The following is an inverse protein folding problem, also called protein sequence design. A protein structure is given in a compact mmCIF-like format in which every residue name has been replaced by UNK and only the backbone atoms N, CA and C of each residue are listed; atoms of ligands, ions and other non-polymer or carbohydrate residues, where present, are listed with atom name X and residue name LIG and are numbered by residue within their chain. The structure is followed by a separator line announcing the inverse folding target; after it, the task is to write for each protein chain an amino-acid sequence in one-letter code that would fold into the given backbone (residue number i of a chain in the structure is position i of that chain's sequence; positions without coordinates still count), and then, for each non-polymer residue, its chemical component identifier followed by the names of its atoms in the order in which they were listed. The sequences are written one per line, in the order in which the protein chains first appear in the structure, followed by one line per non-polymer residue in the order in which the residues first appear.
data_IF_814889533554
#
_entry.id   IF_814889533554
#
_cell.length_a   1.000
_cell.length_b   1.000
_cell.length_c   1.000
_cell.angle_alpha   90.00
_cell.angle_beta   90.00
_cell.angle_gamma   90.00
#
_symmetry.space_group_name_H-M   'P 1'
#
loop_
_entity.id
_entity.type
_entity.pdbx_description
1 polymer ?
#
# COMPACT_ATOMS: atom_id res chain seq x y z
N UNK A 1 -19.07 -6.61 -14.04
CA UNK A 1 -17.76 -6.80 -14.71
C UNK A 1 -17.02 -7.82 -13.61
N UNK A 2 -16.22 -8.93 -14.08
CA UNK A 2 -15.97 -10.06 -13.12
C UNK A 2 -14.57 -8.96 -12.58
N UNK A 3 -14.83 -8.87 -11.32
CA UNK A 3 -13.38 -7.86 -10.54
C UNK A 3 -12.42 -8.92 -10.34
N UNK A 4 -13.19 -10.51 -10.67
CA UNK A 4 -11.39 -11.30 -9.94
C UNK A 4 -10.53 -11.17 -11.17
N UNK A 5 -10.30 -11.37 -12.25
CA UNK A 5 -9.27 -10.31 -13.10
C UNK A 5 -8.49 -9.17 -13.04
N UNK A 6 -9.16 -8.18 -12.65
CA UNK A 6 -8.51 -7.22 -12.52
C UNK A 6 -8.02 -7.10 -11.04
N UNK A 7 -8.38 -7.77 -9.99
CA UNK A 7 -8.08 -8.35 -8.29
C UNK A 7 -6.63 -8.59 -8.41
N UNK A 8 -6.50 -10.01 -9.40
CA UNK A 8 -5.51 -10.32 -9.99
C UNK A 8 -4.11 -9.41 -10.72
N UNK A 9 -4.80 -8.89 -11.75
CA UNK A 9 -3.62 -7.78 -11.83
C UNK A 9 -3.20 -7.02 -11.10
N UNK A 10 -3.79 -5.87 -10.34
CA UNK A 10 -3.83 -5.35 -9.44
C UNK A 10 -2.45 -6.01 -8.46
N UNK A 11 -3.19 -7.14 -8.03
CA UNK A 11 -2.19 -7.77 -7.25
C UNK A 11 -0.41 -8.36 -7.76
N UNK A 12 -0.84 -9.07 -9.17
CA UNK A 12 0.88 -9.21 -9.83
C UNK A 12 1.25 -8.08 -9.84
N UNK A 13 0.61 -6.72 -10.01
CA UNK A 13 1.50 -5.10 -10.30
C UNK A 13 1.78 -4.86 -9.10
N UNK A 14 1.16 -4.83 -8.26
CA UNK A 14 1.83 -4.32 -6.94
C UNK A 14 3.16 -5.33 -6.36
N UNK A 15 2.82 -6.75 -6.70
CA UNK A 15 4.20 -7.29 -6.26
C UNK A 15 4.99 -7.05 -7.14
N UNK A 16 5.15 -6.81 -8.44
CA UNK A 16 6.30 -6.60 -9.35
C UNK A 16 6.70 -5.16 -9.19
N UNK A 17 5.91 -4.44 -9.11
CA UNK A 17 6.78 -3.13 -8.32
C UNK A 17 7.61 -3.19 -6.94
N UNK A 18 6.71 -3.87 -6.05
CA UNK A 18 7.12 -4.00 -4.74
C UNK A 18 8.65 -4.67 -5.10
N UNK A 19 8.82 -5.38 -5.99
CA UNK A 19 9.53 -6.69 -5.84
C UNK A 19 11.10 -5.82 -6.52
N UNK A 20 10.58 -5.08 -7.75
CA UNK A 20 11.70 -3.81 -8.64
C UNK A 20 12.44 -3.34 -7.06
N UNK A 21 11.44 -2.34 -6.29
CA UNK A 21 11.97 -1.43 -5.09
C UNK A 21 12.96 -1.99 -4.13
N UNK A 22 12.21 -3.49 -3.98
CA UNK A 22 12.99 -4.78 -2.00
C UNK A 22 14.87 -4.67 -3.41
N UNK A 23 14.60 -4.78 -4.90
CA UNK A 23 16.20 -5.28 -5.31
C UNK A 23 17.43 -3.86 -5.34
N UNK A 24 16.59 -2.91 -5.12
CA UNK A 24 17.75 -1.36 -5.56
C UNK A 24 18.52 -1.34 -4.56
N UNK A 25 19.46 -1.03 -4.51
CA UNK A 25 20.55 -0.80 -3.19
C UNK A 25 20.43 0.41 -2.95
N UNK A 26 19.01 0.76 -2.34
CA UNK A 26 18.93 1.87 -1.92
C UNK A 26 18.62 2.05 0.13
N UNK A 27 19.07 3.39 0.56
CA UNK A 27 18.63 2.76 1.77
C UNK A 27 17.28 2.86 2.31
N UNK A 28 16.56 2.16 3.22
CA UNK A 28 15.52 2.24 3.51
C UNK A 28 14.42 3.20 3.25
N UNK A 29 14.90 4.15 3.94
CA UNK A 29 13.95 5.85 4.07
C UNK A 29 13.80 5.80 2.39
N UNK A 30 14.89 5.62 1.16
CA UNK A 30 14.33 6.03 -0.26
C UNK A 30 13.29 4.83 -0.85
N UNK A 31 13.52 3.38 -0.07
CA UNK A 31 12.93 2.74 -0.27
C UNK A 31 10.95 3.20 -0.46
N UNK A 32 10.89 3.65 1.29
CA UNK A 32 9.61 4.32 1.47
C UNK A 32 9.36 5.68 0.62
N UNK A 33 10.06 6.21 0.41
CA UNK A 33 9.33 7.25 -0.49
C UNK A 33 9.44 7.00 -2.01
N UNK A 34 9.74 5.87 -2.27
CA UNK A 34 9.41 5.26 -3.39
C UNK A 34 8.07 4.50 -3.54
N UNK A 35 7.61 4.06 -2.08
CA UNK A 35 6.44 3.33 -1.98
C UNK A 35 5.67 3.97 -1.80
N UNK A 36 5.33 5.03 -1.04
CA UNK A 36 4.65 6.39 -1.13
C UNK A 36 4.07 7.12 -2.21
N UNK A 37 5.46 7.78 -2.99
CA UNK A 37 5.17 8.74 -4.54
C UNK A 37 4.75 7.39 -5.79
N UNK A 38 5.58 6.61 -6.06
CA UNK A 38 5.76 6.05 -6.69
C UNK A 38 4.44 4.63 -6.93
N UNK A 39 4.69 4.01 -5.76
CA UNK A 39 3.69 2.52 -5.64
C UNK A 39 2.25 2.95 -5.43
N UNK A 40 1.95 4.03 -4.70
CA UNK A 40 0.52 4.52 -4.40
C UNK A 40 -0.05 5.60 -5.89
N UNK A 41 0.59 6.37 -6.16
CA UNK A 41 0.43 6.78 -7.61
C UNK A 41 0.00 5.57 -8.79
N UNK A 42 0.97 5.07 -8.68
CA UNK A 42 0.39 3.58 -9.77
C UNK A 42 -0.64 2.85 -9.76
N UNK A 43 -1.39 2.66 -8.27
CA UNK A 43 -2.39 1.48 -7.90
C UNK A 43 -3.68 3.11 -7.39
N UNK A 44 -2.99 4.20 -7.96
CA UNK A 44 -4.51 4.97 -7.32
C UNK A 44 -5.82 4.73 -8.49
N UNK A 45 -4.84 4.34 -9.80
CA UNK A 45 -6.14 4.35 -10.46
C UNK A 45 -6.90 3.05 -10.79
N UNK A 46 -6.59 2.26 -10.08
CA UNK A 46 -7.14 0.95 -9.82
C UNK A 46 -7.93 0.84 -8.81
N UNK A 47 -7.73 1.20 -7.69
CA UNK A 47 -8.24 1.91 -6.39
C UNK A 47 -9.51 2.58 -6.88
N UNK A 48 -9.24 3.08 -7.75
CA UNK A 48 -10.75 4.36 -8.18
C UNK A 48 -11.69 3.57 -9.21
N UNK A 49 -11.34 2.88 -9.97
CA UNK A 49 -12.38 2.38 -10.93
C UNK A 49 -13.07 1.29 -10.77
N UNK A 50 -12.33 0.05 -9.94
CA UNK A 50 -12.94 -1.06 -9.77
C UNK A 50 -13.76 -0.96 -8.18
N UNK A 51 -14.78 -1.50 -8.19
CA UNK A 51 -15.31 -2.05 -7.08
C UNK A 51 -14.76 -3.00 -6.03
N UNK A 52 -13.48 -2.71 -5.44
CA UNK A 52 -13.04 -3.69 -4.56
C UNK A 52 -12.99 -3.45 -3.16
N UNK A 53 -13.25 -4.30 -2.29
CA UNK A 53 -13.68 -4.79 -0.74
C UNK A 53 -12.61 -4.24 -0.26
N UNK A 54 -12.97 -3.42 0.79
CA UNK A 54 -12.03 -3.08 1.65
C UNK A 54 -11.24 -4.17 2.90
N UNK A 55 -12.02 -4.91 2.87
CA UNK A 55 -11.48 -6.15 3.57
C UNK A 55 -10.67 -7.19 2.79
N UNK A 56 -10.86 -7.04 0.86
CA UNK A 56 -10.01 -8.04 0.09
C UNK A 56 -8.56 -7.29 -0.12
N UNK A 57 -8.41 -5.53 0.17
CA UNK A 57 -7.48 -5.08 0.11
C UNK A 57 -6.78 -4.98 0.79
N UNK A 58 -7.02 -4.59 2.62
CA UNK A 58 -6.83 -5.19 3.52
C UNK A 58 -5.89 -6.36 3.76
N UNK A 59 -6.73 -7.69 3.20
CA UNK A 59 -6.38 -9.31 3.44
C UNK A 59 -4.87 -8.99 2.52
N UNK A 60 -4.99 -8.76 1.11
CA UNK A 60 -3.90 -8.85 0.32
C UNK A 60 -3.06 -8.16 0.24
N UNK A 61 -3.67 -6.75 -0.38
CA UNK A 61 -2.67 -5.88 -0.86
C UNK A 61 -1.84 -5.10 0.60
N UNK A 62 -2.61 -4.65 1.64
CA UNK A 62 -1.81 -4.17 2.65
C UNK A 62 -0.66 -5.05 3.26
N UNK A 63 -1.17 -6.62 3.60
CA UNK A 63 -0.75 -7.41 4.38
C UNK A 63 0.64 -7.86 3.36
N UNK A 64 0.72 -7.60 1.78
CA UNK A 64 1.25 -7.81 0.68
C UNK A 64 2.53 -6.02 0.77
N UNK A 65 2.04 -5.33 1.36
CA UNK A 65 3.24 -4.16 1.39
C UNK A 65 3.80 -3.95 2.86
N UNK A 66 3.02 -4.36 4.01
CA UNK A 66 3.49 -5.00 5.22
C UNK A 66 4.64 -5.23 5.93
N UNK A 67 4.65 -7.03 4.48
CA UNK A 67 5.47 -7.81 4.80
C UNK A 67 7.14 -7.21 3.68
N UNK A 68 7.06 -6.67 3.22
CA UNK A 68 8.57 -5.60 2.50
C UNK A 68 8.43 -4.53 3.13
N UNK A 69 7.56 -3.76 4.01
CA UNK A 69 7.84 -2.76 4.72
C UNK A 69 8.85 -2.51 6.25
N UNK A 70 8.28 -3.92 6.85
CA UNK A 70 8.84 -4.51 7.84
C UNK A 70 10.51 -4.48 7.16
N UNK A 71 10.37 -5.75 6.18
CA UNK A 71 11.65 -6.25 5.94
C UNK A 71 12.69 -4.86 5.31
N UNK A 72 12.32 -3.75 5.05
CA UNK A 72 12.98 -3.35 4.42
C UNK A 72 13.31 -2.16 6.33
N UNK A 73 12.29 -2.05 6.88
CA UNK A 73 13.00 -1.05 8.45
C UNK A 73 13.30 -2.22 8.96
N UNK A 74 13.86 -3.37 9.02
CA UNK A 74 14.35 -4.02 10.03
C UNK A 74 13.20 -4.43 10.67
N UNK A 75 11.97 -4.29 11.46
CA UNK A 75 11.02 -4.31 12.16
C UNK A 75 10.99 -6.15 12.25
N UNK A 76 10.60 -5.91 12.76
CA UNK A 76 10.03 -8.44 13.41
C UNK A 76 8.78 -8.87 12.59
N UNK A 77 8.89 -9.79 12.84
CA UNK A 77 7.62 -10.24 11.77
C UNK A 77 5.96 -9.92 12.15
N UNK A 78 6.36 -9.88 13.64
CA UNK A 78 5.11 -9.67 14.90
C UNK A 78 4.80 -8.33 15.28
N UNK A 79 6.24 -7.84 14.76
CA UNK A 79 6.25 -6.20 15.60
C UNK A 79 4.96 -5.03 14.78
N UNK A 80 4.53 -4.17 15.61
CA UNK A 80 4.11 -3.58 15.45
C UNK A 80 4.14 -2.24 14.46
N UNK A 81 3.52 -2.04 13.06
CA UNK A 81 3.85 -1.19 11.92
C UNK A 81 2.95 -0.05 12.20
N UNK A 82 2.17 0.17 13.14
CA UNK A 82 1.74 0.85 13.73
C UNK A 82 2.18 2.30 13.48
N UNK A 83 3.38 2.18 13.94
CA UNK A 83 4.94 3.55 13.93
C UNK A 83 4.90 3.65 12.99
N UNK A 84 5.16 3.05 12.08
CA UNK A 84 5.81 3.81 10.68
C UNK A 84 4.54 4.19 9.81
N UNK A 85 2.82 3.79 10.20
CA UNK A 85 1.52 4.46 9.34
C UNK A 85 1.05 5.94 10.55
N UNK A 86 1.68 6.13 11.55
CA UNK A 86 1.53 6.83 12.71
C UNK A 86 1.85 8.27 11.76
N UNK A 87 1.37 9.61 11.97
CA UNK A 87 1.89 10.54 11.68
C UNK A 87 2.84 11.50 12.15
N UNK A 88 3.36 12.27 11.27
CA UNK A 88 5.14 12.85 11.94
C UNK A 88 4.62 13.40 13.24
N UNK A 89 3.74 14.25 13.64
CA UNK A 89 2.93 14.78 14.48
C UNK A 89 3.20 14.09 16.44
N UNK A 90 3.03 12.49 15.68
CA UNK A 90 2.92 11.21 17.02
C UNK A 90 4.00 10.55 16.52
N UNK A 91 5.40 11.00 16.41
CA UNK A 91 6.53 10.06 16.05
C UNK A 91 6.55 9.32 15.02
N UNK A 92 5.49 9.30 13.99
CA UNK A 92 5.48 8.37 13.32
C UNK A 92 6.54 8.75 12.00
N UNK A 93 6.26 7.17 10.77
CA UNK A 93 6.90 7.95 9.96
C UNK A 93 5.65 8.70 8.56
N UNK A 94 5.11 8.40 9.33
CA UNK A 94 3.41 8.70 7.97
C UNK A 94 3.47 8.29 6.90
N UNK A 95 3.71 6.69 6.80
CA UNK A 95 3.96 6.11 5.34
C UNK A 95 1.99 5.69 5.37
N UNK A 96 1.57 5.63 3.91
CA UNK A 96 0.13 5.36 4.35
C UNK A 96 -0.23 3.97 3.96
N UNK A 97 -1.22 3.11 3.84
CA UNK A 97 -1.51 2.09 3.69
C UNK A 97 -2.61 2.08 2.48
N UNK A 98 -2.20 0.97 1.89
CA UNK A 98 -3.10 0.75 0.25
C UNK A 98 -4.81 0.63 0.70
N UNK A 99 -5.56 0.05 2.10
CA UNK A 99 -6.41 0.32 2.16
C UNK A 99 -7.24 2.25 2.74
N UNK A 100 -5.98 2.47 2.98
CA UNK A 100 -6.55 4.45 3.44
C UNK A 100 -6.40 4.73 2.09
N UNK A 101 -5.32 4.65 1.93
CA UNK A 101 -5.39 5.04 -0.30
C UNK A 101 -7.21 4.71 -0.97
N UNK A 102 -7.75 3.50 -0.78
CA UNK A 102 -8.20 3.38 -1.32
C UNK A 102 -9.58 4.20 -0.85
N UNK A 103 -9.45 4.60 0.60
CA UNK A 103 -10.29 5.10 1.32
C UNK A 103 -10.60 6.73 0.78
N UNK A 104 -9.24 7.23 -0.12
CA UNK A 104 -8.88 8.28 -0.52
C UNK A 104 -9.76 8.42 -1.98
N UNK A 105 -9.47 7.08 -2.40
CA UNK A 105 -9.66 7.32 -3.86
C UNK A 105 -11.18 6.93 -4.35
N UNK A 106 -12.37 6.49 -3.18
CA UNK A 106 -13.67 6.39 -3.54
C UNK A 106 -14.31 8.08 -3.44
N UNK A 107 -15.20 7.78 -4.40
CA UNK A 107 -15.78 9.40 -4.22
C UNK A 107 -17.24 8.92 -2.70
N UNK A 108 -17.10 10.69 -2.34
CA UNK A 108 -17.64 10.39 -0.84
C UNK A 108 -19.36 9.95 -1.17
N UNK A 109 -19.72 8.83 -1.06
CA UNK A 109 -20.85 8.24 -1.11
C UNK A 109 -21.55 8.44 -0.07
N UNK A 110 -22.36 9.62 0.29
CA UNK A 110 -22.72 10.34 1.44
C UNK A 110 -22.74 11.70 1.90
N UNK A 111 -22.94 12.80 0.65
CA UNK A 111 -23.58 14.27 0.69
C UNK A 111 -23.70 14.45 -1.05
N UNK A 112 -25.31 13.90 -1.09
CA UNK A 112 -26.13 14.70 -1.49
C UNK A 112 -27.70 13.86 -1.38
#
# INVERSE_FOLDING_TARGET
MDNSAHKQELLEMVENILKKIDLLPLHPKYKLELYQFYLMSKISWHLTIADIEKTWIKENLDNLCHNKLRRWLEIPPNGTLDIVLLAKTKFGLNVIDVSTKHAQCQPLSGIF
#
